data_IF_393086902258
#
_entry.id   IF_393086902258
#
_cell.length_a   1.000
_cell.length_b   1.000
_cell.length_c   1.000
_cell.angle_alpha   90.00
_cell.angle_beta   90.00
_cell.angle_gamma   90.00
#
_symmetry.space_group_name_H-M   'P 1'
#
loop_
_entity.id
_entity.type
_entity.pdbx_description
1 polymer ?
#
# COMPACT_ATOMS: atom_id res chain seq x y z
N UNK A 1 -1.56 -25.60 -35.66
CA UNK A 1 -1.73 -25.34 -34.23
C UNK A 1 -2.92 -23.94 -33.33
N UNK A 2 -3.61 -23.93 -32.73
CA UNK A 2 -4.84 -23.66 -32.30
C UNK A 2 -4.36 -23.54 -30.34
N UNK A 3 -4.47 -22.49 -30.28
CA UNK A 3 -4.42 -22.03 -28.96
C UNK A 3 -5.70 -21.00 -28.71
N UNK A 4 -6.51 -21.25 -27.95
CA UNK A 4 -7.83 -20.67 -26.97
C UNK A 4 -7.63 -20.41 -25.53
N UNK A 5 -8.23 -18.95 -25.43
CA UNK A 5 -8.38 -18.78 -24.14
C UNK A 5 -9.95 -19.10 -23.73
N UNK A 6 -10.55 -20.12 -22.86
CA UNK A 6 -11.81 -20.14 -22.32
C UNK A 6 -11.84 -20.32 -20.97
N UNK A 7 -13.19 -20.26 -20.29
CA UNK A 7 -13.46 -21.43 -19.75
C UNK A 7 -13.35 -22.77 -18.85
N UNK A 8 -13.21 -23.03 -17.89
CA UNK A 8 -13.06 -24.29 -17.80
C UNK A 8 -14.59 -24.62 -17.38
N UNK A 9 -14.93 -26.07 -17.95
CA UNK A 9 -16.08 -26.35 -17.42
C UNK A 9 -16.32 -27.16 -16.05
N UNK A 10 -15.73 -27.21 -14.94
CA UNK A 10 -15.62 -27.53 -14.11
C UNK A 10 -15.56 -25.87 -13.03
N UNK A 11 -16.64 -25.55 -12.17
CA UNK A 11 -16.57 -24.96 -10.63
C UNK A 11 -15.98 -25.32 -9.57
N UNK A 12 -15.45 -24.34 -9.12
CA UNK A 12 -14.93 -24.15 -7.87
C UNK A 12 -15.85 -24.34 -6.38
N UNK A 13 -15.75 -24.86 -5.42
CA UNK A 13 -16.40 -24.87 -4.28
C UNK A 13 -17.03 -23.34 -4.52
N UNK A 14 -16.38 -22.51 -4.63
CA UNK A 14 -16.63 -21.06 -4.64
C UNK A 14 -17.34 -20.42 -6.14
N UNK A 15 -18.02 -21.34 -6.66
CA UNK A 15 -18.35 -20.81 -7.93
C UNK A 15 -18.02 -20.03 -9.09
N UNK A 16 -16.42 -20.31 -9.33
CA UNK A 16 -15.99 -20.18 -9.67
C UNK A 16 -15.07 -20.95 -10.43
N UNK A 17 -14.79 -20.12 -12.04
CA UNK A 17 -13.86 -21.12 -13.05
C UNK A 17 -12.80 -20.50 -13.25
N UNK A 18 -11.71 -21.70 -13.74
CA UNK A 18 -10.48 -21.87 -14.12
C UNK A 18 -10.10 -20.88 -15.59
N UNK A 19 -9.82 -20.00 -15.65
CA UNK A 19 -9.02 -19.51 -16.79
C UNK A 19 -8.23 -21.07 -18.11
N UNK A 20 -8.21 -21.32 -18.47
CA UNK A 20 -7.52 -22.41 -19.69
C UNK A 20 -6.83 -21.83 -20.88
N UNK A 21 -5.87 -22.32 -21.30
CA UNK A 21 -5.41 -22.55 -22.41
C UNK A 21 -5.87 -23.65 -23.03
N UNK A 22 -6.95 -23.87 -24.05
CA UNK A 22 -7.35 -24.84 -24.62
C UNK A 22 -6.06 -25.41 -26.06
N UNK A 23 -5.82 -25.95 -26.01
CA UNK A 23 -4.35 -25.96 -27.05
C UNK A 23 -4.60 -27.53 -27.99
N UNK A 24 -4.83 -26.72 -29.45
CA UNK A 24 -5.36 -28.06 -30.08
C UNK A 24 -4.51 -28.11 -31.27
N UNK A 25 -3.91 -29.44 -31.94
CA UNK A 25 -3.43 -29.86 -33.17
C UNK A 25 -4.36 -30.30 -33.69
N UNK A 26 -3.73 -31.03 -35.18
CA UNK A 26 -4.91 -32.09 -35.55
C UNK A 26 -4.79 -33.44 -34.60
N UNK A 27 -3.80 -33.66 -34.10
CA UNK A 27 -3.27 -35.18 -33.25
C UNK A 27 -4.14 -34.95 -31.75
N UNK A 28 -3.82 -33.96 -31.64
CA UNK A 28 -3.83 -33.59 -30.16
C UNK A 28 -4.81 -32.33 -29.48
N UNK A 29 -5.13 -32.81 -28.15
CA UNK A 29 -6.10 -31.61 -27.32
C UNK A 29 -5.95 -31.44 -26.16
N UNK A 30 -5.05 -30.23 -25.15
CA UNK A 30 -5.18 -30.50 -24.09
C UNK A 30 -5.24 -28.93 -23.79
N UNK A 31 -6.29 -29.08 -22.59
CA UNK A 31 -6.33 -27.80 -21.30
C UNK A 31 -5.12 -27.44 -20.53
N UNK A 32 -4.84 -26.75 -20.16
CA UNK A 32 -3.94 -26.16 -19.77
C UNK A 32 -4.48 -24.91 -18.51
N UNK A 33 -4.46 -25.56 -17.29
CA UNK A 33 -4.43 -24.23 -16.07
C UNK A 33 -3.88 -22.88 -15.87
N UNK A 34 -4.30 -22.00 -16.69
CA UNK A 34 -3.60 -20.79 -16.27
C UNK A 34 -3.39 -20.61 -14.58
N UNK A 35 -4.16 -21.16 -13.28
CA UNK A 35 -3.88 -20.79 -12.13
C UNK A 35 -5.18 -19.60 -11.87
N UNK A 36 -5.64 -19.30 -12.85
CA UNK A 36 -6.51 -17.82 -12.30
C UNK A 36 -8.22 -18.18 -12.62
N UNK A 37 -8.65 -18.03 -11.49
CA UNK A 37 -9.89 -18.17 -11.33
C UNK A 37 -10.69 -16.72 -11.58
N UNK A 38 -11.77 -17.08 -12.48
CA UNK A 38 -12.80 -15.90 -12.45
C UNK A 38 -14.77 -16.00 -11.96
N UNK A 39 -15.50 -15.72 -11.57
CA UNK A 39 -16.97 -16.21 -11.78
C UNK A 39 -17.57 -16.47 -13.26
N UNK A 40 -18.46 -17.14 -12.81
CA UNK A 40 -19.04 -17.83 -14.02
C UNK A 40 -19.13 -16.68 -14.83
N UNK A 41 -19.28 -16.92 -16.34
CA UNK A 41 -20.00 -16.37 -17.19
C UNK A 41 -19.11 -14.88 -17.65
N UNK A 42 -17.69 -15.36 -17.23
CA UNK A 42 -17.05 -13.69 -17.31
C UNK A 42 -16.55 -13.72 -18.69
N UNK A 43 -16.00 -14.78 -19.41
CA UNK A 43 -15.74 -14.03 -20.59
C UNK A 43 -16.40 -14.39 -21.78
N UNK A 44 -17.84 -15.24 -21.95
CA UNK A 44 -18.60 -15.31 -22.44
C UNK A 44 -20.03 -13.80 -22.34
N UNK A 45 -19.71 -13.17 -21.71
CA UNK A 45 -20.53 -12.31 -21.22
C UNK A 45 -20.07 -11.05 -21.28
N UNK A 46 -20.46 -10.15 -22.78
CA UNK A 46 -19.34 -8.65 -22.81
C UNK A 46 -20.29 -7.55 -21.90
N UNK A 47 -21.24 -8.00 -21.57
CA UNK A 47 -22.66 -6.99 -20.34
C UNK A 47 -21.64 -6.78 -19.23
N UNK A 48 -20.52 -7.79 -18.61
CA UNK A 48 -19.89 -7.71 -17.14
C UNK A 48 -18.53 -6.86 -17.41
N UNK A 49 -18.90 -5.99 -17.15
CA UNK A 49 -17.80 -4.75 -16.71
C UNK A 49 -16.61 -5.46 -16.10
N UNK A 50 -15.35 -6.14 -16.62
CA UNK A 50 -14.37 -6.54 -15.83
C UNK A 50 -13.27 -5.76 -15.76
N UNK A 51 -12.90 -5.87 -14.39
CA UNK A 51 -11.98 -4.84 -13.72
C UNK A 51 -10.77 -4.90 -13.75
N UNK A 52 -10.22 -3.87 -13.72
CA UNK A 52 -9.27 -3.63 -14.81
C UNK A 52 -7.86 -4.34 -14.30
N UNK A 53 -7.85 -4.94 -13.21
CA UNK A 53 -6.77 -5.61 -12.82
C UNK A 53 -7.21 -7.40 -13.34
N UNK A 54 -8.41 -7.64 -13.83
CA UNK A 54 -8.66 -9.17 -14.44
C UNK A 54 -8.30 -8.23 -16.45
N UNK A 55 -8.53 -7.37 -16.26
CA UNK A 55 -8.23 -7.07 -18.21
C UNK A 55 -6.96 -6.95 -18.06
N UNK A 56 -6.12 -6.43 -17.34
CA UNK A 56 -4.57 -6.52 -17.51
C UNK A 56 -3.94 -8.03 -17.33
N UNK A 57 -4.59 -8.47 -16.47
CA UNK A 57 -4.37 -10.08 -16.52
C UNK A 57 -4.68 -10.98 -17.61
N UNK A 58 -5.67 -11.23 -18.00
CA UNK A 58 -6.23 -11.18 -19.77
C UNK A 58 -5.57 -10.66 -21.02
N UNK A 59 -4.83 -9.93 -20.73
CA UNK A 59 -3.91 -9.11 -21.94
C UNK A 59 -2.41 -9.71 -21.65
N UNK A 60 -2.04 -10.24 -20.73
CA UNK A 60 -0.96 -10.91 -20.39
C UNK A 60 -1.41 -12.17 -20.31
N UNK A 61 -2.27 -13.04 -20.51
CA UNK A 61 -2.42 -13.94 -21.07
C UNK A 61 -2.36 -14.09 -22.70
N UNK A 62 -3.23 -13.41 -23.28
CA UNK A 62 -2.85 -13.06 -24.48
C UNK A 62 -1.83 -12.74 -25.17
N UNK A 63 -0.79 -12.12 -24.58
CA UNK A 63 0.72 -11.72 -24.82
C UNK A 63 1.36 -12.97 -25.12
N UNK A 64 1.14 -13.90 -23.53
CA UNK A 64 2.12 -15.37 -23.67
C UNK A 64 1.26 -16.49 -24.33
N UNK A 65 0.12 -16.23 -24.71
CA UNK A 65 -0.21 -16.83 -25.70
C UNK A 65 0.45 -16.59 -27.29
N UNK A 66 0.50 -15.33 -27.51
CA UNK A 66 1.02 -14.99 -28.71
C UNK A 66 2.56 -15.36 -28.96
N UNK A 67 3.75 -15.15 -27.67
CA UNK A 67 4.60 -15.26 -27.68
C UNK A 67 4.64 -17.01 -27.55
N UNK A 68 4.04 -17.27 -27.26
CA UNK A 68 4.41 -19.07 -27.24
C UNK A 68 4.13 -19.61 -28.30
N UNK A 69 3.21 -19.14 -29.44
CA UNK A 69 3.16 -20.00 -30.76
C UNK A 69 4.17 -19.23 -31.74
N UNK A 70 4.40 -18.20 -31.25
CA UNK A 70 6.10 -17.54 -31.63
C UNK A 70 6.83 -18.62 -31.74
N UNK A 71 7.42 -19.01 -30.48
CA UNK A 71 8.45 -19.48 -29.63
C UNK A 71 8.49 -21.50 -30.64
N UNK A 72 6.93 -21.77 -30.73
CA UNK A 72 6.63 -22.72 -30.97
C UNK A 72 6.60 -23.16 -32.41
N UNK A 73 6.49 -22.20 -33.49
CA UNK A 73 6.61 -21.94 -34.72
C UNK A 73 8.03 -21.81 -35.03
N UNK A 74 9.08 -20.70 -34.43
CA UNK A 74 10.25 -20.83 -34.88
C UNK A 74 11.67 -21.21 -34.11
N UNK A 75 11.13 -22.26 -33.02
CA UNK A 75 11.95 -23.22 -32.10
C UNK A 75 11.49 -24.66 -32.50
N UNK A 76 10.89 -24.86 -33.16
CA UNK A 76 10.31 -26.30 -33.42
C UNK A 76 10.02 -27.39 -32.08
N UNK A 77 9.43 -26.10 -31.29
CA UNK A 77 8.75 -26.79 -30.12
C UNK A 77 7.98 -27.67 -30.06
N UNK A 78 8.39 -28.91 -29.37
CA UNK A 78 7.47 -29.98 -29.00
C UNK A 78 5.95 -29.41 -28.44
N UNK A 79 5.38 -30.67 -28.58
CA UNK A 79 3.95 -29.77 -27.38
C UNK A 79 4.07 -30.09 -25.83
N UNK A 80 4.78 -30.88 -25.96
CA UNK A 80 5.81 -31.22 -24.28
C UNK A 80 6.30 -29.39 -23.92
N UNK A 81 6.85 -29.27 -24.55
CA UNK A 81 7.71 -27.53 -24.52
C UNK A 81 6.66 -26.49 -24.55
N UNK A 82 5.74 -26.81 -25.01
CA UNK A 82 4.85 -25.72 -25.22
C UNK A 82 3.84 -25.38 -24.21
N UNK A 83 3.53 -26.93 -23.43
CA UNK A 83 2.59 -27.32 -22.08
C UNK A 83 3.17 -26.56 -21.11
N UNK A 84 4.75 -27.39 -20.91
CA UNK A 84 5.90 -26.55 -19.76
C UNK A 84 5.88 -24.79 -20.20
N UNK A 85 5.77 -24.32 -21.10
CA UNK A 85 5.92 -23.15 -20.84
C UNK A 85 4.63 -21.93 -20.62
N UNK A 86 3.31 -22.75 -21.20
CA UNK A 86 2.25 -21.88 -20.84
C UNK A 86 1.79 -22.42 -19.37
N UNK A 87 2.23 -23.97 -18.86
CA UNK A 87 1.71 -24.04 -17.24
C UNK A 87 2.17 -23.29 -16.15
N UNK A 88 3.88 -22.70 -16.34
CA UNK A 88 4.20 -21.65 -15.51
C UNK A 88 3.58 -20.67 -15.53
N UNK A 89 2.66 -20.27 -14.42
CA UNK A 89 1.86 -18.95 -13.79
C UNK A 89 2.26 -18.32 -14.86
N UNK A 90 1.11 -16.81 -14.74
CA UNK A 90 1.89 -15.58 -15.57
C UNK A 90 1.21 -14.76 -13.87
N UNK A 91 2.12 -13.78 -14.05
CA UNK A 91 2.32 -13.12 -12.38
C UNK A 91 1.32 -12.75 -12.70
N UNK A 92 0.19 -12.48 -11.36
CA UNK A 92 -1.11 -12.08 -11.74
C UNK A 92 -1.00 -10.51 -11.13
N UNK A 93 -1.69 -9.63 -12.00
CA UNK A 93 -1.18 -8.02 -11.67
C UNK A 93 -1.55 -8.11 -10.01
N UNK A 94 -0.30 -7.91 -9.24
CA UNK A 94 -0.14 -7.94 -8.14
C UNK A 94 -0.40 -6.17 -7.09
N UNK A 95 -0.53 -6.72 -6.06
CA UNK A 95 -1.02 -5.28 -5.59
C UNK A 95 0.27 -3.85 -5.23
N UNK A 96 1.45 -4.95 -5.47
CA UNK A 96 2.71 -4.49 -5.63
C UNK A 96 2.79 -3.69 -6.86
N UNK A 97 2.45 -4.20 -7.74
CA UNK A 97 2.57 -3.26 -9.03
C UNK A 97 1.35 -2.28 -9.21
N UNK A 98 0.37 -2.41 -8.49
CA UNK A 98 -0.54 -1.17 -8.69
C UNK A 98 0.26 -0.06 -7.74
N UNK A 99 0.70 -0.57 -6.88
CA UNK A 99 1.15 0.42 -5.76
C UNK A 99 2.38 1.42 -6.39
N UNK A 100 3.29 0.55 -7.11
CA UNK A 100 4.35 1.08 -8.27
C UNK A 100 3.99 1.98 -8.98
N UNK A 101 3.22 1.02 -10.24
CA UNK A 101 2.46 1.67 -11.17
C UNK A 101 1.51 3.03 -11.26
N UNK A 102 0.45 2.97 -10.46
CA UNK A 102 -0.57 3.96 -10.35
C UNK A 102 -0.54 4.26 -8.78
N UNK A 103 -0.59 3.74 -7.92
CA UNK A 103 -1.31 4.21 -6.39
C UNK A 103 -0.46 5.04 -6.27
N UNK A 104 1.39 5.68 -6.72
CA UNK A 104 2.31 6.42 -6.32
C UNK A 104 2.06 7.66 -7.29
N UNK A 105 2.01 7.38 -7.83
CA UNK A 105 1.93 8.51 -9.11
C UNK A 105 1.54 9.72 -8.65
N UNK A 106 0.27 10.01 -7.76
CA UNK A 106 -0.29 11.21 -7.48
C UNK A 106 0.48 11.55 -6.10
N UNK A 107 1.23 10.98 -5.37
CA UNK A 107 1.96 11.19 -4.12
C UNK A 107 3.70 11.66 -4.30
N UNK A 108 3.86 12.08 -3.49
CA UNK A 108 5.42 12.67 -3.21
C UNK A 108 5.87 11.57 -2.90
N UNK A 109 7.04 11.56 -3.13
CA UNK A 109 8.22 10.24 -2.64
C UNK A 109 8.01 9.84 -1.80
N UNK A 110 8.76 10.80 -0.49
CA UNK A 110 8.52 9.79 0.99
C UNK A 110 7.08 8.98 1.41
N UNK A 111 6.33 9.70 0.75
CA UNK A 111 4.58 9.09 1.07
C UNK A 111 4.34 7.74 -0.13
N UNK A 112 5.09 7.60 -0.90
CA UNK A 112 4.78 6.54 -2.06
C UNK A 112 6.16 5.14 -1.41
N UNK A 113 7.04 5.88 -1.34
CA UNK A 113 7.77 4.61 -0.66
C UNK A 113 7.52 4.34 0.84
N UNK A 114 6.85 4.64 1.54
CA UNK A 114 6.05 4.33 2.33
C UNK A 114 5.03 3.27 2.72
N UNK A 115 4.02 3.60 1.52
CA UNK A 115 3.06 2.93 1.03
C UNK A 115 3.95 1.31 0.57
N UNK A 116 4.72 1.59 -0.18
CA UNK A 116 5.70 0.73 -1.07
C UNK A 116 6.05 -0.46 0.08
N UNK A 117 6.53 -0.12 1.14
CA UNK A 117 7.45 -0.73 1.91
C UNK A 117 6.43 -1.65 2.56
N UNK A 118 4.93 -1.05 3.23
CA UNK A 118 3.89 -2.25 3.56
C UNK A 118 3.58 -3.24 2.89
N UNK A 119 4.09 -2.96 1.31
CA UNK A 119 3.62 -4.48 0.55
C UNK A 119 4.79 -4.93 0.73
N UNK A 120 6.42 -4.69 0.81
CA UNK A 120 7.45 -5.40 1.24
C UNK A 120 7.29 -6.49 2.78
N UNK A 121 6.30 -5.34 3.68
CA UNK A 121 6.37 -6.00 4.83
C UNK A 121 5.43 -7.35 4.83
N UNK A 122 4.25 -6.95 4.06
CA UNK A 122 3.25 -7.89 4.31
C UNK A 122 4.11 -9.21 3.25
N UNK A 123 4.25 -9.04 2.11
CA UNK A 123 5.24 -9.97 1.06
C UNK A 123 5.97 -11.06 2.18
N UNK A 124 7.06 -10.49 3.24
CA UNK A 124 8.00 -10.89 3.95
C UNK A 124 6.88 -12.14 5.11
N UNK A 125 6.24 -11.49 5.89
CA UNK A 125 5.43 -11.98 6.94
C UNK A 125 4.52 -13.00 6.16
N UNK A 126 3.89 -12.87 5.07
CA UNK A 126 2.97 -13.85 4.52
C UNK A 126 3.95 -14.98 3.83
N UNK A 127 5.26 -14.76 3.64
CA UNK A 127 6.14 -15.34 2.76
C UNK A 127 5.26 -15.81 1.24
N UNK A 128 4.84 -14.49 1.01
CA UNK A 128 4.45 -14.82 -0.72
C UNK A 128 5.13 -14.09 -1.36
N UNK A 129 5.74 -14.49 -2.89
CA UNK A 129 6.21 -13.85 -3.82
C UNK A 129 5.67 -12.64 -4.13
N UNK A 130 3.99 -12.90 -4.48
CA UNK A 130 3.25 -11.64 -4.82
C UNK A 130 2.02 -11.66 -3.72
N UNK A 131 1.40 -10.78 -4.02
CA UNK A 131 0.30 -10.52 -3.28
C UNK A 131 -0.96 -10.13 -3.74
N UNK A 132 -1.91 -10.71 -4.18
CA UNK A 132 -3.25 -10.31 -5.36
C UNK A 132 -4.02 -9.57 -4.36
N UNK A 133 -4.95 -8.99 -5.14
CA UNK A 133 -5.84 -7.96 -4.68
C UNK A 133 -7.05 -8.81 -3.80
N UNK A 134 -6.91 -10.24 -4.31
CA UNK A 134 -8.21 -11.40 -3.60
C UNK A 134 -7.60 -11.80 -1.96
N UNK A 135 -6.23 -11.89 -1.81
CA UNK A 135 -5.48 -12.06 -1.24
C UNK A 135 -5.76 -11.40 -0.13
N UNK A 136 -5.53 -10.08 -0.67
CA UNK A 136 -6.00 -8.90 0.45
C UNK A 136 -7.72 -8.44 0.93
N UNK A 137 -8.35 -8.97 0.15
CA UNK A 137 -9.81 -8.84 0.38
C UNK A 137 -10.18 -9.88 1.11
N UNK A 138 -9.42 -11.20 1.69
CA UNK A 138 -9.37 -11.74 2.56
C UNK A 138 -8.90 -11.83 3.69
N UNK A 139 -10.11 -11.96 4.87
CA UNK A 139 -10.42 -11.29 6.15
C UNK A 139 -8.96 -12.26 7.04
N UNK A 140 -8.89 -13.59 6.39
CA UNK A 140 -7.67 -14.63 7.15
C UNK A 140 -6.42 -13.86 6.47
N UNK A 141 -6.39 -14.07 5.53
CA UNK A 141 -4.41 -13.23 5.04
C UNK A 141 -4.89 -12.26 5.98
N UNK A 142 -5.27 -11.27 6.01
CA UNK A 142 -4.93 -9.89 6.86
C UNK A 142 -4.45 -10.57 8.78
N UNK A 143 -5.42 -11.31 9.10
CA UNK A 143 -5.33 -12.03 10.59
C UNK A 143 -3.68 -12.52 10.43
N UNK A 144 -3.49 -13.66 9.44
CA UNK A 144 -2.55 -14.29 9.00
C UNK A 144 -1.21 -13.54 9.29
N UNK A 145 -1.35 -12.43 8.45
CA UNK A 145 -0.63 -11.42 8.55
C UNK A 145 -0.23 -10.66 10.18
N UNK A 146 -1.16 -9.97 10.80
CA UNK A 146 -1.17 -9.63 11.82
C UNK A 146 -0.33 -10.80 13.12
N UNK A 147 -0.82 -12.19 12.95
CA UNK A 147 -0.19 -12.80 13.81
C UNK A 147 1.40 -13.58 13.66
N UNK A 148 1.80 -13.21 12.01
CA UNK A 148 2.72 -13.93 11.76
C UNK A 148 3.68 -12.60 12.08
N UNK A 149 3.46 -11.31 11.82
CA UNK A 149 4.28 -10.05 12.57
C UNK A 149 4.44 -9.82 13.82
N UNK A 150 3.63 -10.65 14.51
CA UNK A 150 3.26 -10.05 16.26
C UNK A 150 4.43 -11.46 16.77
N UNK A 151 4.00 -12.72 16.20
CA UNK A 151 5.24 -13.97 16.21
C UNK A 151 6.56 -13.33 16.19
N UNK A 152 7.02 -12.21 15.18
CA UNK A 152 8.57 -11.87 15.00
C UNK A 152 8.58 -11.13 15.24
N UNK A 153 7.75 -10.31 16.88
CA UNK A 153 8.32 -9.15 17.34
C UNK A 153 7.94 -7.90 17.20
N UNK A 154 7.32 -7.93 15.92
CA UNK A 154 6.87 -6.31 15.42
C UNK A 154 5.29 -5.80 16.22
N UNK A 155 5.78 -4.52 16.95
CA UNK A 155 5.19 -3.73 17.79
C UNK A 155 3.57 -3.76 17.22
N UNK A 156 2.50 -3.81 18.07
CA UNK A 156 1.40 -3.60 17.95
C UNK A 156 0.96 -2.54 16.90
N UNK A 157 1.19 -1.66 17.70
CA UNK A 157 1.24 -0.11 16.85
C UNK A 157 1.69 0.18 15.43
N UNK A 158 2.39 -0.88 15.43
CA UNK A 158 3.03 -0.82 13.55
C UNK A 158 2.05 -1.79 12.86
N UNK A 159 1.91 -3.32 13.26
CA UNK A 159 1.38 -3.80 12.54
C UNK A 159 -0.37 -3.39 12.12
N UNK A 160 -0.81 -2.45 12.97
CA UNK A 160 -2.31 -1.62 13.10
C UNK A 160 -1.75 -0.81 11.84
N UNK A 161 -0.78 -0.04 12.43
CA UNK A 161 -0.43 0.91 10.74
C UNK A 161 -0.13 0.13 9.51
N UNK A 162 0.51 -0.68 9.46
CA UNK A 162 0.33 -1.40 8.15
C UNK A 162 -1.07 -2.09 7.56
N UNK A 163 -1.58 -2.46 8.50
CA UNK A 163 -3.18 -3.07 8.57
C UNK A 163 -3.77 -1.72 7.56
N UNK A 164 -4.10 -0.72 8.33
CA UNK A 164 -4.68 0.52 7.94
C UNK A 164 -4.08 0.87 6.79
N UNK A 165 -2.88 1.25 6.22
CA UNK A 165 -1.95 1.59 4.98
C UNK A 165 -2.71 0.75 3.57
N UNK A 166 -2.76 -0.78 4.07
CA UNK A 166 -3.33 -1.62 3.29
C UNK A 166 -4.70 -1.05 2.94
N UNK A 167 -5.45 -1.00 3.70
CA UNK A 167 -6.58 -0.69 3.66
C UNK A 167 -7.11 1.04 2.84
N UNK A 168 -5.95 1.81 3.07
CA UNK A 168 -5.78 3.09 2.36
C UNK A 168 -5.65 2.69 0.86
N UNK A 169 -4.77 1.81 0.61
CA UNK A 169 -4.01 1.16 -0.66
C UNK A 169 -5.31 0.11 -1.58
N UNK A 170 -6.43 -0.80 -0.98
CA UNK A 170 -6.87 -1.14 -1.18
C UNK A 170 -8.32 -0.79 -1.61
N UNK A 171 -8.67 0.51 -0.59
CA UNK A 171 -9.87 1.64 -0.82
C UNK A 171 -9.10 2.50 -1.99
N UNK A 172 -8.26 3.10 -2.43
CA UNK A 172 -8.21 3.52 -3.64
C UNK A 172 -8.01 2.79 -4.66
N UNK A 173 -7.80 1.17 -4.83
CA UNK A 173 -7.91 0.69 -6.07
C UNK A 173 -9.65 0.29 -6.07
N UNK A 174 -9.93 0.37 -5.30
CA UNK A 174 -11.75 0.18 -5.46
C UNK A 174 -12.07 1.63 -6.50
N UNK A 175 -11.87 2.49 -5.93
CA UNK A 175 -12.10 3.78 -6.69
C UNK A 175 -11.58 3.98 -7.96
N UNK A 176 -10.36 3.26 -8.38
CA UNK A 176 -9.61 3.21 -9.23
C UNK A 176 -10.27 2.27 -10.62
N UNK A 177 -11.03 1.10 -9.86
CA UNK A 177 -11.91 0.27 -10.76
C UNK A 177 -11.30 -0.95 -10.69
N UNK A 178 -9.78 -1.42 -10.29
CA UNK A 178 -8.38 -2.69 -10.14
C UNK A 178 -9.42 -3.67 -9.26
N UNK A 179 -10.76 -3.26 -8.18
CA UNK A 179 -11.30 -4.22 -7.72
C UNK A 179 -13.09 -4.12 -7.31
N UNK A 180 -13.62 -4.89 -7.59
CA UNK A 180 -15.51 -4.53 -7.81
C UNK A 180 -15.85 -4.46 -6.32
N UNK A 181 -15.42 -4.95 -5.42
CA UNK A 181 -15.49 -5.06 -3.99
C UNK A 181 -14.64 -3.73 -3.07
N UNK A 182 -15.04 -2.97 -1.85
CA UNK A 182 -14.61 -2.64 -1.11
C UNK A 182 -14.22 -3.12 -0.33
N UNK A 183 -13.31 -2.48 0.34
CA UNK A 183 -11.84 -3.13 1.45
C UNK A 183 -12.42 -2.84 3.00
N UNK A 184 -12.97 -3.77 3.57
CA UNK A 184 -13.17 -3.43 5.11
C UNK A 184 -12.26 -3.89 6.24
N UNK A 185 -11.87 -3.32 7.07
CA UNK A 185 -10.74 -3.89 7.78
C UNK A 185 -11.71 -4.48 9.01
N UNK A 186 -11.34 -5.63 9.34
CA UNK A 186 -12.22 -6.34 10.01
C UNK A 186 -11.98 -5.55 11.71
N UNK A 187 -12.96 -5.63 12.51
CA UNK A 187 -12.83 -4.89 13.46
C UNK A 187 -11.62 -5.33 14.99
N UNK A 188 -11.92 -6.99 15.18
CA UNK A 188 -10.87 -7.51 15.51
C UNK A 188 -9.64 -8.55 15.16
N UNK A 189 -9.40 -7.24 13.77
CA UNK A 189 -7.96 -7.40 13.31
C UNK A 189 -7.03 -6.21 14.30
N UNK A 190 -7.83 -5.02 14.38
CA UNK A 190 -7.06 -4.35 14.93
C UNK A 190 -7.27 -4.14 16.40
N UNK A 191 -5.88 -3.58 17.31
CA UNK A 191 -6.05 -4.35 18.02
C UNK A 191 -6.29 -2.60 19.06
N UNK A 192 -6.83 -2.36 19.71
CA UNK A 192 -6.64 -0.85 20.80
C UNK A 192 -5.89 -0.73 21.53
N UNK A 193 -5.06 0.23 21.84
CA UNK A 193 -4.31 0.48 22.50
C UNK A 193 -5.02 1.01 23.15
N UNK A 194 -4.75 0.69 24.97
CA UNK A 194 -5.03 1.12 26.08
C UNK A 194 -4.48 2.61 25.77
N UNK A 195 -4.87 3.57 25.76
CA UNK A 195 -4.20 4.91 25.80
C UNK A 195 -3.26 4.91 27.29
N UNK A 196 -2.32 4.79 27.46
CA UNK A 196 -1.45 5.62 28.86
C UNK A 196 -1.67 7.19 28.92
N UNK A 197 -2.72 6.83 30.38
CA UNK A 197 -2.93 8.30 30.87
C UNK A 197 -1.62 9.40 31.51
N UNK A 198 -0.81 8.35 31.37
CA UNK A 198 0.40 9.16 31.84
C UNK A 198 1.05 10.27 30.99
N UNK A 199 -0.26 11.15 30.72
CA UNK A 199 0.51 12.81 30.88
C UNK A 199 1.88 12.75 31.75
N UNK A 200 2.75 12.67 30.96
CA UNK A 200 3.98 13.44 31.61
C UNK A 200 3.67 14.78 31.81
N UNK A 201 3.11 15.83 32.28
CA UNK A 201 3.27 16.94 32.85
C UNK A 201 4.59 18.13 32.47
N UNK A 202 3.87 18.24 31.74
CA UNK A 202 5.36 19.05 31.08
C UNK A 202 5.70 20.30 32.53
N UNK A 203 7.41 20.25 32.81
CA UNK A 203 7.27 21.17 33.75
C UNK A 203 8.76 22.29 33.30
N UNK A 204 8.19 23.30 32.81
CA UNK A 204 9.15 24.32 32.50
C UNK A 204 9.87 24.68 33.19
N UNK A 205 10.36 24.71 34.37
CA UNK A 205 11.32 25.27 35.16
C UNK A 205 12.26 23.87 35.05
N UNK A 206 12.23 22.80 35.65
CA UNK A 206 12.84 21.69 34.93
C UNK A 206 13.49 21.78 33.76
N UNK A 207 13.05 22.11 32.52
CA UNK A 207 13.75 22.20 31.56
C UNK A 207 14.89 23.47 31.45
N UNK A 208 14.51 24.25 32.09
CA UNK A 208 15.09 25.79 31.61
C UNK A 208 16.38 25.13 32.96
N UNK A 209 16.20 24.49 33.61
CA UNK A 209 17.30 24.07 34.68
C UNK A 209 18.09 23.10 33.59
N UNK A 210 17.44 22.38 33.31
CA UNK A 210 18.05 21.31 32.52
C UNK A 210 19.29 21.75 31.65
N UNK A 211 18.72 22.90 30.69
CA UNK A 211 19.18 23.48 29.68
C UNK A 211 20.74 24.30 30.37
N UNK A 212 20.71 24.88 31.19
CA UNK A 212 21.62 25.61 32.38
C UNK A 212 22.42 24.91 32.82
N UNK A 213 22.53 23.32 33.55
CA UNK A 213 23.19 22.53 34.13
C UNK A 213 23.55 21.62 32.81
N UNK A 214 23.41 21.46 31.68
CA UNK A 214 24.11 20.99 30.53
C UNK A 214 25.55 21.46 30.00
N UNK A 215 26.37 20.51 30.33
CA UNK A 215 28.01 21.02 29.82
C UNK A 215 27.89 20.34 28.11
N UNK A 216 26.79 19.68 27.61
CA UNK A 216 27.12 19.24 26.41
C UNK A 216 26.19 20.33 25.43
N UNK A 217 27.17 21.41 23.95
CA UNK A 217 26.58 21.91 23.54
C UNK A 217 25.44 21.19 22.70
N UNK A 218 25.31 20.10 22.64
CA UNK A 218 24.74 19.19 21.54
C UNK A 218 23.11 19.00 22.25
N UNK A 219 23.16 19.01 24.25
CA UNK A 219 21.69 18.49 24.76
C UNK A 219 21.45 20.15 24.96
N UNK A 220 22.22 21.03 25.26
CA UNK A 220 21.41 22.46 25.02
C UNK A 220 21.10 23.01 23.68
N UNK A 221 21.14 22.36 22.67
CA UNK A 221 20.78 22.98 21.59
C UNK A 221 19.44 21.93 21.19
N UNK A 222 19.54 21.04 21.57
CA UNK A 222 18.35 19.99 21.46
C UNK A 222 17.10 20.56 22.57
N UNK A 223 17.44 21.04 23.48
CA UNK A 223 16.68 21.39 24.75
C UNK A 223 15.89 22.61 24.42
N UNK A 224 16.93 23.29 23.44
CA UNK A 224 16.54 24.96 23.35
C UNK A 224 15.84 24.73 22.52
N UNK A 225 15.61 24.00 21.36
CA UNK A 225 14.94 23.84 20.45
C UNK A 225 13.94 23.18 20.65
N UNK A 226 13.49 22.13 21.40
CA UNK A 226 12.46 21.62 22.20
C UNK A 226 11.60 22.88 23.11
N UNK A 227 11.98 23.76 23.93
CA UNK A 227 11.59 24.34 24.57
C UNK A 227 11.43 25.48 23.39
N UNK A 228 11.55 25.94 22.42
CA UNK A 228 11.59 27.11 21.35
C UNK A 228 10.42 26.14 20.44
N UNK A 229 9.81 24.60 20.39
CA UNK A 229 8.92 23.95 19.94
C UNK A 229 7.36 24.27 20.33
N UNK A 230 7.68 24.29 22.04
CA UNK A 230 6.80 24.51 22.63
C UNK A 230 6.39 26.19 23.16
N UNK A 231 6.54 27.20 23.03
CA UNK A 231 6.45 28.49 23.04
C UNK A 231 5.97 28.60 21.52
N UNK A 232 6.23 27.71 20.52
CA UNK A 232 5.60 28.41 19.42
C UNK A 232 4.29 27.66 19.18
N UNK A 233 3.71 26.99 20.51
CA UNK A 233 2.20 26.25 20.32
C UNK A 233 2.50 24.88 19.71
N UNK A 234 3.44 24.23 19.94
CA UNK A 234 3.78 22.53 19.72
C UNK A 234 3.85 22.62 17.87
N UNK A 235 4.80 23.44 17.61
CA UNK A 235 4.98 23.45 16.05
C UNK A 235 5.80 22.09 15.86
N UNK A 236 5.73 21.91 14.80
CA UNK A 236 6.86 20.43 14.29
C UNK A 236 8.04 21.11 14.24
N UNK A 237 9.30 20.18 14.62
CA UNK A 237 10.42 20.77 13.74
C UNK A 237 10.35 20.49 12.57
N UNK A 238 10.10 19.95 11.29
CA UNK A 238 9.88 20.38 10.10
C UNK A 238 9.19 21.70 9.48
N UNK A 239 8.44 22.42 10.65
CA UNK A 239 7.52 23.57 10.58
C UNK A 239 8.81 24.24 10.86
N UNK A 240 9.17 24.40 11.69
CA UNK A 240 10.47 25.28 12.02
C UNK A 240 11.33 25.79 11.16
N UNK A 241 11.90 24.09 10.87
CA UNK A 241 12.81 24.90 9.76
C UNK A 241 12.67 25.33 8.34
N UNK A 242 11.93 25.25 7.87
CA UNK A 242 10.78 25.79 7.12
C UNK A 242 10.61 27.10 7.28
N UNK A 243 10.68 27.43 8.41
CA UNK A 243 10.07 28.94 9.04
C UNK A 243 11.35 29.66 8.45
N UNK A 244 10.47 30.72 7.19
CA UNK A 244 11.64 32.10 6.75
C UNK A 244 11.11 32.85 7.33
N UNK A 245 12.83 33.19 8.23
CA UNK A 245 12.33 34.42 9.11
C UNK A 245 12.41 36.17 7.47
N UNK A 246 11.04 35.99 8.09
CA UNK A 246 10.98 37.03 7.09
C UNK A 246 12.08 38.73 7.25
N UNK A 247 12.77 39.02 6.28
CA UNK A 247 13.02 40.47 6.29
C UNK A 247 12.57 41.28 7.39
N UNK A 248 13.65 42.24 8.12
CA UNK A 248 13.26 43.70 8.60
C UNK A 248 11.85 44.16 8.39
N UNK A 249 11.49 44.31 6.75
CA UNK A 249 10.97 45.05 6.56
C UNK A 249 9.16 44.47 6.74
N UNK A 250 8.95 43.22 7.09
CA UNK A 250 7.57 42.33 7.20
C UNK A 250 6.99 42.42 8.44
N UNK A 251 7.89 43.31 9.62
CA UNK A 251 7.72 43.21 11.05
C UNK A 251 6.28 43.48 11.49
N UNK A 252 6.12 44.82 10.49
CA UNK A 252 4.99 45.16 10.44
C UNK A 252 3.41 44.47 10.55
N UNK A 253 3.41 43.11 9.92
CA UNK A 253 2.28 42.24 9.51
C UNK A 253 2.23 41.42 10.48
N UNK A 254 3.75 40.75 10.97
CA UNK A 254 3.93 39.78 12.10
C UNK A 254 3.57 40.47 13.68
N UNK A 255 3.67 41.72 13.86
CA UNK A 255 3.18 42.19 15.14
C UNK A 255 1.78 42.26 15.01
N UNK A 256 1.13 42.50 13.97
CA UNK A 256 -0.31 42.62 13.73
C UNK A 256 -1.00 41.75 14.04
N UNK A 257 -0.36 40.25 14.33
CA UNK A 257 -0.80 38.67 14.62
C UNK A 257 -1.05 38.26 15.81
N UNK A 258 -0.02 39.37 16.61
CA UNK A 258 0.02 39.62 18.22
C UNK A 258 -1.39 39.76 19.03
N UNK A 259 -2.37 38.68 19.25
CA UNK A 259 -3.42 39.18 19.62
C UNK A 259 -3.12 39.16 21.34
N UNK A 260 -3.06 40.26 22.34
CA UNK A 260 -3.04 40.24 23.64
C UNK A 260 -4.63 40.08 24.11
N UNK A 261 -5.09 38.41 24.59
CA UNK A 261 -5.94 38.01 25.67
C UNK A 261 -5.77 38.00 26.99
N UNK A 262 -5.79 39.00 28.20
CA UNK A 262 -5.70 38.23 29.35
C UNK A 262 -4.56 37.92 29.61
N UNK A 263 -3.32 39.06 29.75
CA UNK A 263 -1.80 38.78 29.75
C UNK A 263 -1.61 37.73 29.66
N UNK A 264 -1.94 36.58 28.35
CA UNK A 264 -1.08 35.52 28.08
C UNK A 264 -1.09 35.91 26.80
N UNK A 265 0.09 35.96 26.09
CA UNK A 265 0.42 35.86 24.12
C UNK A 265 0.37 35.42 23.92
N UNK A 266 -0.61 34.84 22.98
CA UNK A 266 -0.60 33.79 21.89
C UNK A 266 0.18 34.42 20.49
N UNK A 267 1.18 33.75 19.90
CA UNK A 267 1.29 33.68 18.75
C UNK A 267 0.61 32.88 17.72
N UNK A 268 -0.27 33.59 17.15
CA UNK A 268 -0.57 32.78 15.55
C UNK A 268 -0.05 32.36 14.46
N UNK A 269 0.11 31.72 14.66
CA UNK A 269 0.87 31.36 13.05
C UNK A 269 0.09 30.84 12.32
N UNK A 270 -0.10 31.90 10.39
CA UNK A 270 -0.84 31.35 9.69
C UNK A 270 -0.05 30.06 8.76
N UNK A 271 -0.59 29.09 9.31
CA UNK A 271 -0.13 27.86 8.26
C UNK A 271 -0.57 28.05 6.96
N UNK A 272 1.17 27.71 6.44
CA UNK A 272 1.20 28.10 4.94
C UNK A 272 0.52 26.50 4.29
N UNK A 273 -0.39 26.84 3.52
CA UNK A 273 -1.78 25.77 2.86
C UNK A 273 -0.62 25.83 1.70
N UNK A 274 -0.07 24.59 1.67
CA UNK A 274 0.66 24.01 0.22
C UNK A 274 -0.25 22.52 -0.20
#
# INVERSE_FOLDING_TARGET
MNIKITESIYKTKENKRAIIYDCSTKNYRKKINTGIYIEDGYLDNPEITLTIALNITLEKLKDKKKDALAKYLENNWSFTELENYLSKGIDIYSVGEYVKNDFIKNKNIITGNDYFNVIKVFKKHLNKVNISFNDLLDSNTILEFKLKAQRNGVKISSVNSYIKKIGVIMNQAYRDGFITRRFVIPKYVLEHRKRRLDKVLFDKDKLIEAINNSDNIFQVQSLSIFLMLIICGGMKPSDLVNYEVFNNNDRNDLLGSMIYEDNSRFLKFKKSNK
#
